data_IF_661493592856
#
_entry.id   IF_661493592856
#
_cell.length_a   1.000
_cell.length_b   1.000
_cell.length_c   1.000
_cell.angle_alpha   90.00
_cell.angle_beta   90.00
_cell.angle_gamma   90.00
#
_symmetry.space_group_name_H-M   'P 1'
#
loop_
_entity.id
_entity.type
_entity.pdbx_description
1 polymer ?
#
# COMPACT_ATOMS: atom_id res chain seq x y z
N UNK A 1 2.50 26.53 13.24
CA UNK A 1 1.32 25.53 12.54
C UNK A 1 1.65 24.24 13.43
N UNK A 2 1.09 24.14 14.38
CA UNK A 2 1.25 22.74 15.08
C UNK A 2 1.15 21.65 14.33
N UNK A 3 2.04 20.61 14.36
CA UNK A 3 1.88 19.45 13.82
C UNK A 3 0.94 18.52 14.77
N UNK A 4 -0.37 18.29 13.99
CA UNK A 4 -1.23 17.31 15.05
C UNK A 4 -0.42 16.19 14.71
N UNK A 5 0.07 15.54 15.25
CA UNK A 5 0.41 13.70 15.18
C UNK A 5 -1.13 13.15 15.82
N UNK A 6 -1.76 12.79 14.98
CA UNK A 6 -3.36 11.96 15.21
C UNK A 6 -2.24 10.39 15.72
N UNK A 7 -2.58 9.77 16.71
CA UNK A 7 -2.19 8.38 17.15
C UNK A 7 -2.90 7.48 15.37
N UNK A 8 -2.18 6.56 14.98
CA UNK A 8 -2.45 6.04 13.75
C UNK A 8 -3.91 4.91 13.97
N UNK A 9 -4.06 4.93 15.00
CA UNK A 9 -5.16 3.49 15.55
C UNK A 9 -6.15 4.74 15.65
N UNK A 10 -6.27 5.89 16.01
CA UNK A 10 -7.56 7.30 16.07
C UNK A 10 -7.74 7.28 14.50
N UNK A 11 -6.39 7.43 13.49
CA UNK A 11 -6.74 7.82 12.23
C UNK A 11 -7.36 6.69 11.45
N UNK A 12 -6.96 5.70 11.51
CA UNK A 12 -7.71 4.45 10.84
C UNK A 12 -8.85 3.91 11.26
N UNK A 13 -9.07 4.37 12.71
CA UNK A 13 -10.77 4.24 13.17
C UNK A 13 -11.43 5.05 12.05
N UNK A 14 -11.42 6.45 11.72
CA UNK A 14 -11.63 7.56 11.12
C UNK A 14 -11.99 7.35 10.05
N UNK A 15 -10.85 6.93 9.16
CA UNK A 15 -11.01 6.13 7.58
C UNK A 15 -12.42 5.17 7.63
N UNK A 16 -11.69 3.98 8.84
CA UNK A 16 -12.82 2.66 8.62
C UNK A 16 -14.58 2.99 8.80
N UNK A 17 -14.28 4.18 9.62
CA UNK A 17 -16.08 4.43 9.94
C UNK A 17 -16.78 5.28 8.60
N UNK A 18 -15.64 5.98 7.42
CA UNK A 18 -15.82 6.66 6.35
C UNK A 18 -16.31 5.41 5.51
N UNK A 19 -15.31 4.62 5.36
CA UNK A 19 -15.46 3.36 4.43
C UNK A 19 -16.88 2.91 4.82
N UNK A 20 -17.12 2.40 5.64
CA UNK A 20 -17.99 1.47 6.47
C UNK A 20 -19.51 2.45 5.78
N UNK A 21 -19.56 3.43 5.83
CA UNK A 21 -20.39 4.03 5.54
C UNK A 21 -20.66 4.13 3.42
N UNK A 22 -19.88 3.65 3.26
CA UNK A 22 -19.70 3.30 1.19
C UNK A 22 -19.32 4.47 1.03
N UNK A 23 -18.59 5.52 1.93
CA UNK A 23 -17.64 6.79 1.09
C UNK A 23 -16.09 6.25 0.63
N UNK A 24 -15.48 6.86 -0.23
CA UNK A 24 -14.19 6.48 -0.71
C UNK A 24 -13.05 7.31 0.23
N UNK A 25 -12.38 7.12 0.56
CA UNK A 25 -11.20 7.57 1.62
C UNK A 25 -9.84 8.38 0.85
N UNK A 26 -9.59 9.56 0.56
CA UNK A 26 -7.87 9.39 0.36
C UNK A 26 -7.15 9.75 1.73
N UNK A 27 -6.01 8.79 1.49
CA UNK A 27 -4.80 9.00 2.61
C UNK A 27 -3.59 8.96 1.89
N UNK A 28 -2.97 9.84 2.35
CA UNK A 28 -1.25 9.64 2.33
C UNK A 28 -0.67 8.26 2.40
N UNK A 29 0.00 7.99 1.76
CA UNK A 29 1.30 6.67 2.69
C UNK A 29 2.27 6.94 2.67
N UNK A 30 2.96 6.03 4.03
CA UNK A 30 3.82 5.93 4.11
C UNK A 30 5.24 5.21 4.30
N UNK A 31 6.54 5.08 4.03
CA UNK A 31 7.41 4.33 4.02
C UNK A 31 7.43 3.84 2.35
N UNK A 32 8.25 2.65 2.40
CA UNK A 32 9.07 2.22 0.89
C UNK A 32 8.49 0.94 0.20
N UNK A 33 7.32 0.32 1.12
CA UNK A 33 6.75 -1.07 0.48
C UNK A 33 6.16 -1.34 -0.68
N UNK A 34 5.71 -0.14 -0.94
CA UNK A 34 5.17 -0.61 -2.71
C UNK A 34 5.67 0.44 -3.49
N UNK A 35 6.89 0.50 -3.20
CA UNK A 35 8.25 1.08 -4.56
C UNK A 35 8.09 0.02 -5.42
N UNK A 36 8.20 0.79 -7.00
CA UNK A 36 8.21 1.72 -7.61
C UNK A 36 6.79 2.66 -7.59
N UNK A 37 5.89 1.62 -7.15
CA UNK A 37 4.30 2.23 -7.75
C UNK A 37 3.59 3.24 -7.16
N UNK A 38 3.48 2.64 -5.73
CA UNK A 38 3.38 4.03 -4.79
C UNK A 38 4.54 4.16 -3.64
N UNK A 39 4.97 5.80 -4.19
CA UNK A 39 5.65 6.47 -3.18
C UNK A 39 5.59 7.35 -2.18
N UNK A 40 5.77 6.71 -0.75
CA UNK A 40 6.00 7.10 0.72
C UNK A 40 5.72 8.11 0.83
N UNK A 41 5.13 9.58 1.42
CA UNK A 41 5.41 11.16 1.46
C UNK A 41 5.06 11.33 0.23
N UNK A 42 4.50 11.47 -0.66
CA UNK A 42 4.97 12.28 -2.14
C UNK A 42 3.29 11.41 -2.95
N UNK A 43 2.94 10.16 -2.88
CA UNK A 43 1.54 9.52 -3.47
C UNK A 43 0.69 9.24 -2.45
N UNK A 44 -0.59 10.11 -2.94
CA UNK A 44 -1.87 9.61 -2.04
C UNK A 44 -2.88 8.49 -2.87
N UNK A 45 -3.38 7.93 -2.45
CA UNK A 45 -4.32 6.42 -2.33
C UNK A 45 -5.93 6.64 -1.99
N UNK A 46 -6.64 6.55 -2.92
CA UNK A 46 -8.08 6.45 -3.04
C UNK A 46 -8.10 5.33 -2.43
N UNK A 47 -9.23 4.57 -1.16
CA UNK A 47 -9.38 3.70 -0.94
C UNK A 47 -11.43 3.31 -0.88
N UNK A 48 -11.70 2.52 -0.95
CA UNK A 48 -13.13 2.04 -1.18
C UNK A 48 -13.33 0.66 0.13
N UNK A 49 -14.30 0.59 0.59
CA UNK A 49 -14.46 -1.01 1.75
C UNK A 49 -14.20 -1.85 0.38
N UNK A 50 -13.61 -2.86 0.90
CA UNK A 50 -13.26 -3.73 0.58
C UNK A 50 -14.48 -4.84 0.64
N UNK A 51 -15.16 -5.16 -0.89
CA UNK A 51 -16.02 -6.36 -1.22
C UNK A 51 -14.74 -7.39 -1.10
N UNK A 52 -14.99 -8.04 -0.41
CA UNK A 52 -13.96 -9.26 0.36
C UNK A 52 -14.42 -10.83 -0.78
N UNK A 53 -15.62 -10.99 -0.86
CA UNK A 53 -15.46 -12.03 -2.36
C UNK A 53 -15.29 -11.47 -3.55
N UNK A 54 -14.94 -10.22 -4.17
CA UNK A 54 -14.50 -10.07 -5.32
C UNK A 54 -13.29 -9.37 -4.92
N UNK A 55 -12.70 -9.56 -4.15
CA UNK A 55 -11.11 -9.84 -4.11
C UNK A 55 -10.43 -10.74 -4.99
N UNK A 56 -9.32 -10.66 -5.66
CA UNK A 56 -8.43 -11.19 -6.87
C UNK A 56 -6.71 -10.56 -6.45
N UNK A 57 -5.85 -11.39 -7.19
CA UNK A 57 -4.39 -11.31 -7.39
C UNK A 57 -4.73 -10.12 -8.12
N UNK A 58 -3.33 -9.29 -7.83
CA UNK A 58 -2.93 -7.56 -8.35
C UNK A 58 -3.92 -6.05 -7.29
N UNK A 59 -4.88 -7.04 -6.52
CA UNK A 59 -5.34 -5.84 -5.72
C UNK A 59 -4.89 -5.47 -4.97
N UNK A 60 -4.93 -3.98 -4.96
CA UNK A 60 -3.55 -3.44 -3.34
C UNK A 60 -4.68 -3.18 -2.29
N UNK A 61 -4.71 -4.19 -1.39
CA UNK A 61 -5.80 -3.67 -0.59
C UNK A 61 -4.67 -2.98 0.85
N UNK A 62 -5.56 -2.31 1.91
CA UNK A 62 -5.22 -2.09 3.26
C UNK A 62 -5.80 -3.12 3.90
N UNK A 63 -4.66 -3.60 4.91
CA UNK A 63 -5.37 -5.05 6.04
C UNK A 63 -4.27 -4.54 7.44
N UNK A 64 -5.06 -5.41 8.02
CA UNK A 64 -4.91 -4.91 9.76
C UNK A 64 -3.88 -6.15 10.11
N UNK A 65 -2.54 -5.96 10.75
CA UNK A 65 -1.72 -7.08 10.84
C UNK A 65 -1.29 -7.18 12.50
N UNK A 66 -1.53 -8.18 13.75
CA UNK A 66 -1.55 -7.94 14.75
C UNK A 66 -2.72 -8.12 15.55
N UNK A 67 -2.49 -7.76 17.05
CA UNK A 67 -3.44 -7.86 17.83
C UNK A 67 -4.35 -6.45 17.42
N UNK A 68 -5.88 -6.34 17.74
CA UNK A 68 -6.75 -5.66 17.43
C UNK A 68 -5.85 -3.74 18.08
N UNK A 69 -5.77 -4.24 19.32
CA UNK A 69 -4.78 -2.95 20.06
C UNK A 69 -3.37 -3.19 19.57
N UNK A 70 -2.95 -2.29 19.48
CA UNK A 70 -1.25 -2.28 19.02
C UNK A 70 -0.59 -2.94 18.23
N UNK A 71 -1.44 -3.18 17.18
CA UNK A 71 -1.28 -4.13 15.76
C UNK A 71 -0.76 -2.75 14.75
N UNK A 72 -1.09 -2.77 13.49
CA UNK A 72 -0.39 -2.12 12.73
C UNK A 72 -1.34 -2.24 11.83
N UNK A 73 -1.88 -1.29 10.46
CA UNK A 73 -2.59 -1.13 9.42
C UNK A 73 -1.51 -1.10 8.40
N UNK A 74 -1.71 -2.01 7.20
CA UNK A 74 -0.66 -2.37 5.99
C UNK A 74 -1.05 -1.94 5.09
N UNK A 75 -0.50 -1.62 3.68
CA UNK A 75 -1.47 -1.42 2.20
C UNK A 75 -0.54 -2.05 1.70
N UNK A 76 -0.73 -3.57 0.88
CA UNK A 76 0.35 -3.96 0.27
C UNK A 76 -0.53 -4.77 -1.38
N UNK A 77 -0.27 -5.58 -2.10
CA UNK A 77 -0.75 -6.27 -2.92
C UNK A 77 -1.11 -7.54 -2.98
N UNK A 78 -1.96 -7.97 -3.20
CA UNK A 78 -2.41 -9.65 -3.02
C UNK A 78 -1.75 -10.57 -4.69
N UNK A 79 -1.21 -10.97 -3.89
CA UNK A 79 -0.34 -12.22 -4.81
C UNK A 79 -1.27 -13.25 -5.48
N UNK A 80 -1.70 -13.67 -4.55
CA UNK A 80 -2.55 -15.00 -4.84
C UNK A 80 -3.98 -15.68 -3.64
N UNK A 81 -4.82 -15.95 -3.60
CA UNK A 81 -5.49 -16.08 -3.14
C UNK A 81 -6.14 -17.62 -3.25
N UNK A 82 -6.09 -18.18 -2.24
CA UNK A 82 -6.72 -19.75 -1.89
C UNK A 82 -7.95 -19.78 -0.71
N UNK A 83 -9.38 -20.00 -1.41
CA UNK A 83 -10.36 -19.93 -0.11
C UNK A 83 -10.24 -18.76 0.64
N UNK A 84 -10.40 -18.56 1.93
CA UNK A 84 -10.16 -17.42 2.88
C UNK A 84 -8.67 -16.92 2.86
N UNK A 85 -8.04 -17.30 2.74
CA UNK A 85 -6.56 -17.18 2.77
C UNK A 85 -5.75 -16.02 1.47
N UNK A 86 -5.00 -15.58 1.80
CA UNK A 86 -5.00 -14.20 1.03
C UNK A 86 -3.21 -14.58 1.11
N UNK A 87 -2.31 -14.42 0.19
CA UNK A 87 -1.26 -13.94 -0.08
C UNK A 87 -0.50 -12.68 -0.47
N UNK A 88 -0.07 -12.08 0.53
CA UNK A 88 0.00 -10.84 0.45
C UNK A 88 1.34 -10.04 0.14
N UNK A 89 2.16 -9.29 -0.41
CA UNK A 89 3.34 -8.77 -0.70
C UNK A 89 3.56 -6.97 -0.98
N UNK A 90 4.35 -6.33 -0.06
CA UNK A 90 4.55 -5.43 -0.92
C UNK A 90 5.58 -5.20 -2.02
N UNK A 91 5.06 -4.09 -3.17
CA UNK A 91 6.25 -4.51 -4.40
C UNK A 91 7.78 -3.96 -4.49
N UNK A 92 8.12 -3.29 -3.11
CA UNK A 92 9.08 -2.89 -2.58
C UNK A 92 9.88 -3.74 -1.80
N UNK A 93 9.38 -4.58 -1.07
CA UNK A 93 10.11 -5.64 -0.37
C UNK A 93 10.43 -7.01 -1.31
N UNK A 94 11.20 -7.26 -0.69
CA UNK A 94 12.15 -8.50 -1.68
C UNK A 94 11.81 -10.09 -1.03
N UNK A 95 11.37 -10.07 -0.10
CA UNK A 95 11.00 -11.07 0.47
C UNK A 95 10.44 -11.57 1.18
N UNK A 96 9.77 -10.63 2.31
CA UNK A 96 8.37 -10.70 3.18
C UNK A 96 7.21 -10.61 2.19
N UNK A 97 6.61 -12.31 3.07
CA UNK A 97 5.13 -12.68 2.91
C UNK A 97 4.23 -12.77 3.48
N UNK A 98 3.15 -12.13 3.56
CA UNK A 98 2.26 -12.22 4.42
C UNK A 98 0.99 -12.83 4.25
N UNK A 99 0.21 -13.95 5.22
CA UNK A 99 -0.62 -14.67 5.15
C UNK A 99 -1.57 -13.84 5.99
N UNK A 100 -2.74 -13.85 5.57
CA UNK A 100 -3.98 -12.99 5.92
C UNK A 100 -5.13 -13.73 5.59
N UNK A 101 -5.97 -13.61 6.37
CA UNK A 101 -7.44 -14.23 6.29
C UNK A 101 -8.14 -12.93 5.44
N UNK A 102 -9.22 -13.41 4.49
CA UNK A 102 -10.20 -12.14 4.11
C UNK A 102 -10.86 -11.46 4.84
N UNK A 103 -11.18 -11.90 6.10
CA UNK A 103 -11.84 -11.16 6.96
C UNK A 103 -10.99 -9.63 7.30
N UNK A 104 -9.48 -10.18 7.58
CA UNK A 104 -8.63 -9.03 7.47
C UNK A 104 -7.98 -7.68 6.87
N UNK A 105 -8.87 -8.04 5.48
CA UNK A 105 -8.90 -7.08 4.51
C UNK A 105 -10.06 -5.98 4.55
N UNK A 106 -9.50 -4.82 4.74
CA UNK A 106 -10.61 -3.40 5.16
C UNK A 106 -11.06 -3.37 3.97
N UNK A 107 -9.46 -2.41 3.33
CA UNK A 107 -10.06 -1.76 1.94
C UNK A 107 -9.50 -2.22 0.73
N UNK A 108 -9.90 -1.43 -0.70
CA UNK A 108 -9.04 -2.05 -1.76
C UNK A 108 -9.05 -0.38 -1.93
N UNK A 109 -7.67 -0.18 -2.57
CA UNK A 109 -7.40 0.68 -3.34
C UNK A 109 -7.38 1.13 -4.70
N UNK A 110 -8.13 2.58 -5.28
CA UNK A 110 -9.19 2.42 -6.47
C UNK A 110 -8.55 3.41 -7.03
N UNK A 111 -7.73 4.35 -6.59
CA UNK A 111 -6.97 4.98 -7.70
C UNK A 111 -5.72 5.93 -7.05
N UNK A 112 -4.77 6.07 -7.79
CA UNK A 112 -3.63 6.72 -6.79
C UNK A 112 -3.34 8.00 -7.25
N UNK A 113 -3.22 8.99 -6.68
CA UNK A 113 -2.69 10.30 -6.95
C UNK A 113 -1.13 10.74 -6.86
N UNK A 114 -0.78 10.60 -8.20
CA UNK A 114 0.87 10.68 -7.98
C UNK A 114 1.09 12.40 -7.72
N UNK A 115 2.02 12.12 -6.92
CA UNK A 115 2.57 13.68 -6.31
C UNK A 115 1.54 14.24 -5.67
N UNK A 116 0.27 13.67 -5.17
CA UNK A 116 -1.42 13.96 -4.55
C UNK A 116 -1.77 15.19 -5.47
N UNK A 117 -1.79 14.80 -7.27
CA UNK A 117 -2.76 15.62 -8.27
C UNK A 117 -3.04 14.36 -9.38
N UNK A 118 -2.10 13.72 -9.66
CA UNK A 118 -2.38 13.13 -11.20
C UNK A 118 -2.82 11.42 -10.69
N UNK A 119 -4.07 12.17 -11.25
CA UNK A 119 -4.88 10.35 -11.21
C UNK A 119 -4.19 9.29 -12.30
N UNK A 120 -3.59 8.10 -11.41
CA UNK A 120 -3.59 6.58 -11.99
C UNK A 120 -4.62 5.97 -11.81
N UNK A 121 -5.46 4.81 -12.57
CA UNK A 121 -5.63 3.36 -12.22
C UNK A 121 -4.56 2.54 -12.10
N UNK A 122 -4.68 2.22 -10.94
CA UNK A 122 -3.26 0.65 -10.16
C UNK A 122 -3.97 -0.62 -11.08
N UNK A 123 -4.83 -0.74 -11.47
CA UNK A 123 -5.48 -1.51 -12.34
C UNK A 123 -5.48 -1.47 -14.17
N UNK A 124 -4.85 -0.65 -14.49
CA UNK A 124 -4.84 -0.57 -15.73
C UNK A 124 -3.90 -1.42 -16.57
N UNK A 125 -4.42 -1.89 -17.48
CA UNK A 125 -3.55 -3.14 -18.02
C UNK A 125 -1.86 -2.64 -18.61
N UNK A 126 -1.72 -1.52 -18.44
CA UNK A 126 -0.46 -1.23 -18.68
C UNK A 126 0.53 -0.86 -17.49
N UNK A 127 -0.44 -0.59 -15.97
CA UNK A 127 0.37 -0.53 -14.64
C UNK A 127 0.38 -2.20 -14.42
N UNK A 128 -0.59 -2.90 -15.03
CA UNK A 128 -0.28 -4.43 -14.38
C UNK A 128 1.11 -5.14 -15.27
N UNK A 129 1.03 -4.72 -16.39
CA UNK A 129 2.31 -5.27 -17.54
C UNK A 129 3.40 -4.90 -16.49
N UNK A 130 3.42 -3.52 -16.19
CA UNK A 130 4.71 -3.25 -15.29
C UNK A 130 4.51 -4.09 -14.13
N UNK A 131 3.29 -4.51 -13.33
CA UNK A 131 3.56 -4.78 -12.16
C UNK A 131 4.20 -6.32 -12.27
N UNK A 132 3.26 -6.99 -13.41
CA UNK A 132 3.98 -8.03 -13.79
C UNK A 132 5.31 -8.26 -13.73
N UNK A 133 5.62 -7.30 -14.66
CA UNK A 133 7.00 -7.38 -15.46
C UNK A 133 7.93 -7.22 -13.70
N UNK A 134 7.79 -6.23 -12.76
CA UNK A 134 8.67 -6.03 -11.67
C UNK A 134 8.82 -7.34 -10.71
N UNK A 135 7.42 -8.09 -10.56
CA UNK A 135 7.62 -9.35 -10.36
C UNK A 135 8.38 -10.41 -10.72
N UNK A 136 8.66 -10.33 -11.83
CA UNK A 136 9.52 -11.50 -12.47
C UNK A 136 11.10 -10.44 -12.18
N UNK A 137 11.30 -9.84 -11.51
CA UNK A 137 12.53 -9.24 -10.81
C UNK A 137 12.90 -9.29 -9.65
N UNK A 138 12.19 -10.13 -8.87
CA UNK A 138 12.57 -10.49 -7.81
C UNK A 138 13.53 -10.65 -7.22
N UNK A 139 14.23 -11.59 -7.97
CA UNK A 139 15.79 -11.61 -7.81
C UNK A 139 16.93 -10.89 -7.51
N UNK A 140 16.33 -9.99 -8.47
CA UNK A 140 17.60 -8.96 -8.30
C UNK A 140 16.76 -7.23 -7.92
N UNK A 141 15.50 -7.40 -7.53
CA UNK A 141 14.63 -6.31 -7.11
C UNK A 141 15.49 -5.62 -5.58
N UNK A 142 16.06 -6.22 -4.72
CA UNK A 142 16.90 -5.93 -3.84
C UNK A 142 18.06 -4.65 -4.58
N UNK A 143 18.87 -5.40 -4.98
CA UNK A 143 19.94 -4.08 -6.17
C UNK A 143 18.49 -3.08 -6.68
N UNK A 144 18.01 -3.29 -7.72
CA UNK A 144 17.27 -2.14 -7.96
C UNK A 144 16.66 -1.49 -6.94
N UNK A 145 16.47 -1.50 -6.11
CA UNK A 145 15.68 -0.59 -4.79
C UNK A 145 16.63 -0.65 -3.94
N UNK A 146 17.78 -0.69 -3.90
CA UNK A 146 19.10 -0.42 -2.83
C UNK A 146 19.38 0.67 -4.32
N UNK A 147 19.99 1.04 -5.02
CA UNK A 147 20.20 1.93 -6.20
C UNK A 147 19.00 2.97 -6.21
N UNK A 148 17.93 2.64 -6.41
CA UNK A 148 16.69 4.03 -6.78
C UNK A 148 16.72 4.34 -5.09
N UNK A 149 17.02 3.92 -4.12
CA UNK A 149 17.04 4.90 -2.60
C UNK A 149 18.39 5.65 -2.67
N UNK A 150 19.47 4.97 -3.13
CA UNK A 150 20.84 6.13 -3.26
C UNK A 150 21.10 6.95 -4.23
N UNK A 151 19.96 7.08 -5.27
CA UNK A 151 20.05 8.29 -6.37
C UNK A 151 19.91 9.84 -5.74
N UNK A 152 20.56 10.52 -6.08
CA UNK A 152 21.23 11.93 -5.41
C UNK A 152 19.70 13.01 -5.10
N UNK A 153 19.08 12.54 -6.38
CA UNK A 153 17.28 13.16 -5.96
C UNK A 153 16.45 12.32 -5.43
N UNK A 154 16.99 11.25 -4.62
CA UNK A 154 15.79 10.69 -3.62
C UNK A 154 16.46 10.73 -1.83
N UNK A 155 17.65 11.41 -2.13
CA UNK A 155 17.87 11.33 -0.73
C UNK A 155 17.12 12.40 0.31
N UNK A 156 16.71 13.37 -0.39
CA UNK A 156 15.82 14.22 0.72
C UNK A 156 14.91 13.62 1.15
N UNK A 157 14.24 12.75 0.19
CA UNK A 157 13.13 12.22 0.70
C UNK A 157 12.94 11.29 1.74
N UNK A 158 14.01 10.41 1.18
CA UNK A 158 14.19 9.26 2.24
C UNK A 158 14.69 9.48 3.73
N UNK A 159 15.20 10.93 3.71
CA UNK A 159 15.02 11.18 5.06
C UNK A 159 14.09 11.49 6.47
N UNK A 160 13.21 11.99 5.44
CA UNK A 160 12.05 12.83 5.61
C UNK A 160 11.15 11.60 5.98
N UNK A 161 11.31 10.17 5.32
CA UNK A 161 10.46 9.12 5.44
C UNK A 161 10.64 8.21 6.33
N UNK A 162 12.47 8.11 6.97
CA UNK A 162 12.88 7.21 7.75
C UNK A 162 12.97 7.24 8.69
N UNK A 163 12.57 9.06 9.50
CA UNK A 163 12.36 9.18 10.56
C UNK A 163 11.38 9.42 11.24
N UNK A 164 10.64 8.30 10.61
CA UNK A 164 9.27 8.65 12.07
C UNK A 164 8.71 6.92 12.27
#
# INVERSE_FOLDING_TARGET
MEKMVIDNDTFFADVLQVLEGGKRVTIPVKGFSMLPFIRGGKDLVVLEKADRDLLKADDIVLFHVGPQEGGRYVMHRILALDGDKVDIMGDGVPYAHEHVQRGQVLARAVEILRGGKRSVDPYDPRQLRLVHFWQRLRPVRRYILFIYRHLPWNRSWIKENVNI
#
